data_IF_955144276982
#
_entry.id   IF_955144276982
#
_cell.length_a   1.000
_cell.length_b   1.000
_cell.length_c   1.000
_cell.angle_alpha   90.00
_cell.angle_beta   90.00
_cell.angle_gamma   90.00
#
_symmetry.space_group_name_H-M   'P 1'
#
loop_
_entity.id
_entity.type
_entity.pdbx_description
1 polymer ?
#
# COMPACT_ATOMS: atom_id res chain seq x y z
N UNK A 1 74.02 22.70 -4.78
CA UNK A 1 73.53 21.77 -6.20
C UNK A 1 72.71 21.15 -6.18
N UNK A 2 71.19 21.89 -6.86
CA UNK A 2 70.16 20.58 -6.68
C UNK A 2 70.33 19.77 -7.80
N UNK A 3 70.10 18.27 -7.76
CA UNK A 3 69.49 17.62 -8.66
C UNK A 3 68.76 16.26 -7.80
N UNK A 4 67.46 16.40 -8.24
CA UNK A 4 66.64 15.17 -8.25
C UNK A 4 66.80 14.50 -9.24
N UNK A 5 66.56 13.08 -9.77
CA UNK A 5 65.72 12.47 -9.03
C UNK A 5 65.81 11.19 -9.48
N UNK A 6 64.79 10.60 -8.57
CA UNK A 6 63.61 8.84 -9.36
C UNK A 6 62.42 8.49 -8.69
N UNK A 7 61.53 8.38 -8.43
CA UNK A 7 60.68 7.33 -8.14
C UNK A 7 60.52 5.91 -8.92
N UNK A 8 60.88 4.75 -8.35
CA UNK A 8 59.92 3.74 -8.78
C UNK A 8 58.97 3.56 -7.06
N UNK A 9 58.09 2.95 -7.58
CA UNK A 9 56.96 1.84 -7.86
C UNK A 9 56.96 0.68 -7.16
N UNK A 10 56.08 0.69 -6.22
CA UNK A 10 55.17 -0.29 -6.22
C UNK A 10 56.38 -1.85 -5.20
N UNK A 11 56.03 -1.63 -3.77
CA UNK A 11 56.18 -2.60 -3.09
C UNK A 11 55.67 -2.58 -2.03
N UNK A 12 54.43 -3.30 -1.62
CA UNK A 12 54.16 -4.02 0.11
C UNK A 12 54.40 -3.43 1.09
N UNK A 13 53.50 -3.35 1.76
CA UNK A 13 53.14 -3.70 3.27
C UNK A 13 52.27 -3.21 3.89
N UNK A 14 50.91 -4.27 3.96
CA UNK A 14 50.09 -4.07 5.16
C UNK A 14 50.43 -3.45 6.32
N UNK A 15 49.39 -2.33 6.87
CA UNK A 15 49.24 -1.99 8.18
C UNK A 15 47.95 -2.12 8.61
N UNK A 16 47.98 -3.61 9.29
CA UNK A 16 46.91 -3.70 10.24
C UNK A 16 46.04 -2.49 10.92
N UNK A 17 44.61 -2.30 10.75
CA UNK A 17 44.20 -1.68 11.41
C UNK A 17 42.82 -2.36 12.30
N UNK A 18 43.58 -3.10 13.52
CA UNK A 18 42.51 -3.37 14.15
C UNK A 18 42.44 -2.12 15.21
N UNK A 19 40.87 -2.10 15.20
CA UNK A 19 39.92 -1.88 16.44
C UNK A 19 38.67 -2.03 16.55
N UNK A 20 38.03 -3.32 17.09
CA UNK A 20 36.89 -3.12 17.14
C UNK A 20 36.39 -1.79 18.57
N UNK A 21 34.95 -1.51 18.17
CA UNK A 21 34.18 -1.16 19.09
C UNK A 21 34.64 0.35 19.48
N UNK A 22 33.63 1.19 18.95
CA UNK A 22 32.63 2.29 19.56
C UNK A 22 31.04 2.19 19.45
N UNK A 23 30.71 0.92 20.05
CA UNK A 23 29.09 0.66 19.94
C UNK A 23 28.16 1.97 20.72
N UNK A 24 28.87 3.09 20.39
CA UNK A 24 28.11 4.93 20.17
C UNK A 24 27.12 4.46 20.19
N UNK A 25 26.27 5.10 20.98
CA UNK A 25 24.57 4.53 21.01
C UNK A 25 23.47 5.28 20.07
N UNK A 26 23.39 4.56 19.38
CA UNK A 26 21.84 5.57 18.44
C UNK A 26 20.61 4.87 19.21
N UNK A 27 20.39 5.99 20.58
CA UNK A 27 18.91 6.57 20.84
C UNK A 27 18.12 5.36 20.46
N UNK A 28 17.53 4.43 20.78
CA UNK A 28 16.57 3.27 20.37
C UNK A 28 15.65 4.17 22.21
N UNK A 29 14.87 5.05 21.36
CA UNK A 29 14.06 6.10 22.43
C UNK A 29 13.11 7.20 21.03
N UNK A 30 12.88 7.00 20.09
CA UNK A 30 11.84 7.74 19.02
C UNK A 30 10.33 7.40 19.44
N UNK A 31 10.18 8.31 20.83
CA UNK A 31 8.68 8.90 20.89
C UNK A 31 8.24 9.29 19.63
N UNK A 32 7.21 8.40 19.18
CA UNK A 32 5.90 9.05 18.41
C UNK A 32 6.23 10.31 17.51
N UNK A 33 7.30 10.35 16.75
CA UNK A 33 7.30 11.49 16.14
C UNK A 33 7.03 11.59 14.73
N UNK A 34 5.42 12.15 14.84
CA UNK A 34 5.12 12.38 13.71
C UNK A 34 5.41 13.75 12.92
N UNK A 35 6.23 12.62 11.80
CA UNK A 35 7.26 13.67 10.93
C UNK A 35 6.40 13.81 10.02
N UNK A 36 6.31 15.54 9.49
CA UNK A 36 4.84 16.16 8.31
C UNK A 36 5.08 14.97 7.25
N UNK A 37 3.97 14.69 6.97
CA UNK A 37 3.89 13.65 5.59
C UNK A 37 4.12 14.06 4.32
N UNK A 38 4.26 15.59 4.36
CA UNK A 38 4.66 16.05 2.85
C UNK A 38 6.17 16.29 2.87
N UNK A 39 7.50 16.76 3.98
CA UNK A 39 8.61 16.14 3.52
C UNK A 39 9.09 15.04 3.35
N UNK A 40 8.30 13.75 3.71
CA UNK A 40 8.36 12.32 4.00
C UNK A 40 7.96 11.93 2.20
N UNK A 41 7.19 12.55 1.27
CA UNK A 41 6.96 11.35 0.27
C UNK A 41 8.19 10.78 -0.65
N UNK A 42 8.98 11.92 -0.61
CA UNK A 42 10.41 11.21 -1.23
C UNK A 42 11.37 10.46 -0.75
N UNK A 43 11.11 10.08 0.59
CA UNK A 43 11.76 8.76 1.12
C UNK A 43 11.11 7.23 1.04
N UNK A 44 9.97 7.52 0.45
CA UNK A 44 9.24 6.26 0.02
C UNK A 44 9.27 5.78 -1.34
N UNK A 45 9.75 4.48 -1.73
CA UNK A 45 9.65 3.77 -3.39
C UNK A 45 8.41 4.20 -4.02
N UNK A 46 7.22 4.36 -3.56
CA UNK A 46 6.09 4.38 -3.89
C UNK A 46 5.32 5.44 -3.17
N UNK A 47 4.58 6.33 -3.85
CA UNK A 47 3.25 6.86 -3.15
C UNK A 47 2.35 6.81 -3.83
N UNK A 48 1.19 6.46 -3.63
CA UNK A 48 -0.39 5.93 -4.11
C UNK A 48 -1.27 6.77 -3.26
N UNK A 49 -2.22 7.33 -3.69
CA UNK A 49 -3.29 8.04 -3.34
C UNK A 49 -4.81 7.33 -3.27
N UNK A 50 -5.58 7.71 -2.22
CA UNK A 50 -6.75 6.84 -1.77
C UNK A 50 -7.57 7.58 -2.68
N UNK A 51 -8.99 6.63 -3.04
CA UNK A 51 -10.07 6.82 -4.25
C UNK A 51 -11.05 6.45 -3.53
N UNK A 52 -12.34 6.94 -4.18
CA UNK A 52 -13.35 6.82 -3.32
C UNK A 52 -13.69 4.90 -3.51
N UNK A 53 -14.46 4.75 -2.23
CA UNK A 53 -15.26 3.58 -2.10
C UNK A 53 -13.91 2.52 -1.63
N UNK A 54 -12.63 2.61 -1.36
CA UNK A 54 -11.55 1.81 -1.26
C UNK A 54 -10.80 1.38 -2.21
N UNK A 55 -10.95 1.98 -3.41
CA UNK A 55 -10.34 1.87 -4.49
C UNK A 55 -8.39 3.59 -4.36
N UNK A 56 -7.68 2.64 -5.02
CA UNK A 56 -6.54 3.50 -5.10
C UNK A 56 -6.21 4.05 -6.61
N UNK A 57 -5.51 5.04 -6.57
CA UNK A 57 -5.39 6.03 -7.65
C UNK A 57 -3.45 5.98 -7.80
N UNK A 58 -3.04 5.43 -8.67
CA UNK A 58 -1.38 4.75 -8.77
C UNK A 58 -1.58 4.95 -10.28
N UNK A 59 -0.06 6.16 -10.25
CA UNK A 59 0.15 6.73 -11.62
C UNK A 59 -0.69 7.12 -12.23
N UNK A 60 -1.75 7.45 -12.01
CA UNK A 60 -3.02 8.25 -12.55
C UNK A 60 -3.90 7.69 -13.12
N UNK A 61 -4.09 6.36 -12.74
CA UNK A 61 -5.25 5.41 -12.72
C UNK A 61 -5.78 4.97 -12.04
N UNK A 62 -6.90 5.22 -11.33
CA UNK A 62 -8.00 4.45 -10.58
C UNK A 62 -8.06 2.76 -10.84
N UNK A 63 -7.23 2.51 -9.97
CA UNK A 63 -7.55 1.00 -9.34
C UNK A 63 -8.30 0.44 -8.36
N UNK A 64 -9.06 -0.98 -8.55
CA UNK A 64 -9.77 -1.78 -7.43
C UNK A 64 -8.64 -1.87 -6.50
N UNK A 65 -8.97 -2.10 -5.09
CA UNK A 65 -8.04 -3.32 -4.43
C UNK A 65 -7.52 -4.64 -4.68
N UNK A 66 -8.21 -5.14 -5.90
CA UNK A 66 -8.01 -6.41 -6.62
C UNK A 66 -6.71 -6.00 -7.46
N UNK A 67 -7.51 -4.96 -8.52
CA UNK A 67 -6.53 -4.53 -9.43
C UNK A 67 -5.01 -3.83 -8.89
N UNK A 68 -5.26 -3.24 -7.57
CA UNK A 68 -3.48 -2.86 -7.26
C UNK A 68 -2.92 -4.01 -6.83
N UNK A 69 -3.57 -5.36 -6.42
CA UNK A 69 -2.83 -6.20 -6.26
C UNK A 69 -2.32 -6.87 -7.45
N UNK A 70 -2.59 -7.04 -8.51
CA UNK A 70 -2.44 -7.40 -9.68
C UNK A 70 -1.13 -6.44 -10.15
N UNK A 71 -1.40 -5.02 -10.06
CA UNK A 71 -0.15 -3.96 -10.62
C UNK A 71 1.21 -4.65 -9.70
N UNK A 72 0.50 -4.54 -8.13
CA UNK A 72 1.94 -4.88 -7.41
C UNK A 72 2.50 -6.48 -7.38
N UNK A 73 1.76 -7.24 -8.19
CA UNK A 73 2.49 -8.51 -8.61
C UNK A 73 3.29 -8.22 -9.88
N UNK A 74 3.05 -7.86 -10.97
CA UNK A 74 3.51 -7.22 -12.04
C UNK A 74 4.74 -6.51 -11.21
N UNK A 75 4.96 -6.04 -10.36
CA UNK A 75 5.92 -5.23 -10.46
C UNK A 75 7.01 -5.71 -9.36
N UNK A 76 6.42 -7.30 -8.80
CA UNK A 76 7.19 -8.29 -8.01
C UNK A 76 7.79 -9.20 -9.18
N UNK A 77 6.79 -9.58 -10.37
CA UNK A 77 7.67 -10.15 -11.27
C UNK A 77 8.83 -9.70 -12.42
N UNK A 78 8.44 -8.27 -12.37
CA UNK A 78 9.44 -7.27 -13.19
C UNK A 78 11.03 -6.95 -12.03
N UNK A 79 10.73 -7.44 -10.55
CA UNK A 79 12.15 -7.15 -9.86
C UNK A 79 12.12 -5.52 -9.77
N UNK A 80 10.68 -4.89 -9.23
CA UNK A 80 10.54 -3.51 -9.48
C UNK A 80 9.71 -3.51 -7.97
N UNK A 81 9.32 -4.16 -7.43
CA UNK A 81 8.54 -4.38 -5.84
C UNK A 81 9.01 -2.89 -5.05
N UNK A 82 8.44 -2.39 -4.94
CA UNK A 82 8.84 -1.14 -3.82
C UNK A 82 8.85 -1.66 -2.60
N UNK A 83 9.84 -1.61 -1.47
CA UNK A 83 9.66 -1.80 -0.10
C UNK A 83 9.06 -1.25 0.90
N UNK A 84 9.06 0.09 0.40
CA UNK A 84 8.28 1.46 0.91
C UNK A 84 6.82 1.67 0.55
N UNK A 85 5.41 1.59 0.94
CA UNK A 85 4.34 2.72 0.25
C UNK A 85 3.53 3.72 1.03
N UNK A 86 4.15 4.84 0.91
CA UNK A 86 2.68 5.53 0.98
C UNK A 86 1.96 5.78 0.23
N UNK A 87 0.27 5.83 1.19
CA UNK A 87 -1.12 6.02 1.13
C UNK A 87 -1.45 7.37 1.69
N UNK A 88 -1.78 8.47 0.72
CA UNK A 88 -1.77 10.03 0.28
C UNK A 88 -3.36 9.83 0.57
N UNK A 89 -3.92 10.93 1.16
CA UNK A 89 -5.42 11.14 0.68
C UNK A 89 -5.23 11.86 -0.48
N UNK A 90 -6.24 11.99 -1.52
CA UNK A 90 -6.46 12.49 -2.58
C UNK A 90 -7.34 13.82 -2.26
N UNK A 91 -7.37 14.72 -3.54
CA UNK A 91 -8.58 15.53 -3.74
C UNK A 91 -9.94 14.72 -3.50
N UNK A 92 -10.00 14.15 -3.85
CA UNK A 92 -11.62 13.26 -4.18
C UNK A 92 -11.86 12.44 -3.24
N UNK A 93 -10.75 11.92 -1.92
CA UNK A 93 -11.38 11.17 -1.18
C UNK A 93 -10.32 11.18 0.17
N UNK A 94 -10.22 11.28 1.45
CA UNK A 94 -9.81 11.01 2.50
C UNK A 94 -9.51 9.43 2.65
N UNK A 95 -8.60 9.12 3.36
CA UNK A 95 -7.73 7.73 3.66
C UNK A 95 -9.22 7.28 4.48
N UNK A 96 -9.75 6.32 4.19
CA UNK A 96 -10.91 5.54 5.08
C UNK A 96 -10.27 4.12 5.35
N UNK A 97 -10.91 3.42 6.45
CA UNK A 97 -10.78 2.11 7.07
C UNK A 97 -10.92 0.72 5.48
N UNK A 98 -11.47 1.48 4.84
CA UNK A 98 -11.20 0.24 3.98
C UNK A 98 -10.10 0.00 2.95
N UNK A 99 -9.69 1.70 3.01
CA UNK A 99 -7.82 1.46 2.16
C UNK A 99 -7.24 0.80 2.95
N UNK A 100 -7.25 1.56 4.54
CA UNK A 100 -5.91 0.63 5.51
C UNK A 100 -6.11 -1.05 5.25
N UNK A 101 -7.61 -1.40 5.01
CA UNK A 101 -7.27 -3.00 5.30
C UNK A 101 -7.28 -3.48 3.90
N UNK A 102 -7.33 -3.15 2.75
CA UNK A 102 -6.85 -3.71 1.15
C UNK A 102 -5.35 -3.17 1.75
N UNK A 103 -4.57 -2.11 2.00
CA UNK A 103 -3.09 -2.51 2.01
C UNK A 103 -2.52 -2.74 3.19
N UNK A 104 -2.89 -3.16 3.81
CA UNK A 104 -2.71 -4.28 5.42
C UNK A 104 -2.84 -5.54 4.23
N UNK A 105 -3.56 -5.90 3.40
CA UNK A 105 -3.78 -6.94 3.17
C UNK A 105 -2.48 -7.35 1.83
N UNK A 106 -2.54 -5.98 1.06
CA UNK A 106 -1.77 -6.00 -0.08
C UNK A 106 -0.05 -5.79 0.70
N UNK A 107 0.44 -5.92 1.99
CA UNK A 107 1.59 -5.61 2.79
C UNK A 107 1.58 -7.17 3.12
N UNK A 108 0.82 -8.07 3.49
CA UNK A 108 1.01 -9.10 3.51
C UNK A 108 1.25 -10.36 2.53
N UNK A 109 0.49 -9.26 1.21
CA UNK A 109 0.69 -11.04 0.12
C UNK A 109 2.24 -10.56 -0.65
N UNK A 110 2.62 -9.15 -0.42
CA UNK A 110 3.50 -9.01 -1.25
C UNK A 110 5.13 -8.52 -0.37
N UNK A 111 4.47 -8.47 0.86
CA UNK A 111 5.93 -8.20 1.85
C UNK A 111 6.52 -6.87 2.00
N UNK A 112 5.95 -6.09 1.32
CA UNK A 112 6.26 -4.40 1.66
C UNK A 112 5.90 -3.69 2.88
N UNK A 113 6.21 -2.82 3.18
CA UNK A 113 6.05 -1.67 4.00
C UNK A 113 5.01 -0.28 4.00
N UNK A 114 3.74 -0.56 4.44
CA UNK A 114 2.35 0.25 4.06
C UNK A 114 2.56 1.88 4.90
N UNK A 115 2.89 2.45 4.94
CA UNK A 115 2.81 4.00 5.66
C UNK A 115 1.63 4.69 5.14
N UNK A 116 0.44 5.41 5.94
CA UNK A 116 -0.61 5.96 5.72
C UNK A 116 -0.49 7.40 6.15
N UNK A 117 -0.97 8.67 5.65
CA UNK A 117 -0.99 9.82 5.94
C UNK A 117 -2.05 10.25 6.56
N UNK A 118 -2.14 10.28 8.28
CA UNK A 118 -3.13 10.43 9.33
C UNK A 118 -3.54 12.33 9.44
N UNK A 119 -3.93 13.03 8.48
CA UNK A 119 -3.83 14.24 8.69
C UNK A 119 -2.78 15.03 8.48
N UNK A 120 -1.52 14.96 7.92
CA UNK A 120 -0.46 15.54 8.33
C UNK A 120 0.78 14.75 8.76
N UNK A 121 0.12 13.61 9.78
CA UNK A 121 1.15 12.65 10.40
C UNK A 121 1.04 11.85 9.42
N UNK A 122 2.45 10.87 9.84
CA UNK A 122 3.06 9.43 9.04
C UNK A 122 2.66 8.61 10.49
N UNK A 123 1.92 7.63 9.84
CA UNK A 123 1.55 6.36 10.47
C UNK A 123 1.97 5.00 9.99
N UNK A 124 2.51 3.95 10.24
CA UNK A 124 2.61 2.69 9.74
C UNK A 124 1.46 1.91 9.78
N UNK A 125 1.24 1.05 8.69
CA UNK A 125 -0.20 0.09 8.52
C UNK A 125 0.51 -0.83 9.34
N UNK A 126 -0.21 -1.72 10.62
CA UNK A 126 -0.23 -2.91 11.33
C UNK A 126 -0.95 -3.81 10.79
N UNK A 127 -0.78 -4.75 9.85
CA UNK A 127 -1.66 -5.68 9.43
C UNK A 127 -2.33 -6.52 10.45
N UNK A 128 -1.82 -6.70 11.90
CA UNK A 128 -2.23 -7.63 12.55
C UNK A 128 -3.50 -6.67 13.18
N UNK A 129 -3.36 -4.88 13.94
CA UNK A 129 -4.15 -4.63 14.69
C UNK A 129 -5.40 -4.03 12.92
N UNK A 130 -5.57 -3.78 12.46
CA UNK A 130 -5.63 -3.37 11.30
C UNK A 130 -6.90 -3.99 10.75
N UNK A 131 -7.12 -5.52 10.88
CA UNK A 131 -7.93 -6.46 10.34
C UNK A 131 -7.99 -6.90 9.29
N UNK A 132 -6.88 -7.07 8.35
CA UNK A 132 -6.66 -7.16 6.82
C UNK A 132 -7.80 -7.96 6.18
N UNK A 133 -8.44 -7.59 5.28
CA UNK A 133 -9.24 -8.09 4.38
C UNK A 133 -9.03 -8.48 3.44
N UNK A 134 -9.95 -9.93 3.00
CA UNK A 134 -9.73 -9.78 1.12
C UNK A 134 -10.03 -9.05 0.90
N UNK A 135 -8.93 -9.19 -0.77
CA UNK A 135 -8.86 -7.96 -1.23
C UNK A 135 -10.27 -8.34 -2.28
N UNK A 136 -10.77 -7.25 -2.70
CA UNK A 136 -12.22 -6.85 -3.41
C UNK A 136 -12.67 -6.54 -4.47
N UNK A 137 -13.14 -6.52 -5.78
CA UNK A 137 -13.82 -5.80 -6.54
C UNK A 137 -14.52 -4.71 -6.36
N UNK A 138 -14.29 -3.78 -6.63
CA UNK A 138 -15.22 -2.36 -6.81
C UNK A 138 -16.23 -2.69 -7.21
N UNK A 139 -17.31 -2.77 -6.77
CA UNK A 139 -18.92 -3.09 -6.83
C UNK A 139 -19.33 -1.84 -6.63
N UNK A 140 -20.24 -1.41 -7.71
CA UNK A 140 -20.24 0.20 -7.67
C UNK A 140 -22.11 0.09 -6.94
N UNK A 141 -22.58 0.69 -6.18
CA UNK A 141 -23.99 0.18 -5.33
C UNK A 141 -24.86 0.25 -6.61
N UNK A 142 -25.50 -0.53 -7.22
CA UNK A 142 -26.68 -0.56 -7.93
C UNK A 142 -27.49 0.03 -7.23
N UNK A 143 -28.07 1.27 -7.42
CA UNK A 143 -29.38 1.22 -7.11
C UNK A 143 -30.34 0.49 -7.39
N UNK A 144 -30.47 -0.32 -6.73
CA UNK A 144 -31.96 -1.18 -6.87
C UNK A 144 -32.92 -0.21 -7.13
N UNK A 145 -33.65 0.19 -8.08
CA UNK A 145 -34.74 0.78 -8.48
C UNK A 145 -35.85 -0.14 -8.29
N UNK A 146 -36.65 0.32 -6.84
CA UNK A 146 -37.39 -0.49 -6.26
C UNK A 146 -39.12 -0.82 -7.41
N UNK A 147 -38.90 -0.53 -8.73
CA UNK A 147 -39.46 -0.87 -9.50
C UNK A 147 -40.18 -2.67 -10.40
N UNK A 148 -38.78 -3.01 -10.15
CA UNK A 148 -38.86 -4.59 -10.32
C UNK A 148 -39.48 -5.54 -8.90
N UNK A 149 -40.46 -4.89 -7.95
CA UNK A 149 -41.12 -5.74 -7.19
C UNK A 149 -41.91 -6.53 -8.14
N UNK A 150 -41.72 -8.16 -8.30
CA UNK A 150 -42.29 -8.77 -9.20
C UNK A 150 -44.07 -8.62 -8.82
N UNK A 151 -44.83 -8.40 -9.52
CA UNK A 151 -46.39 -9.08 -9.42
C UNK A 151 -46.37 -10.97 -9.67
N UNK A 152 -45.69 -11.21 -8.02
CA UNK A 152 -45.97 -12.53 -8.05
C UNK A 152 -47.74 -12.74 -7.81
N UNK A 153 -48.09 -14.02 -8.32
CA UNK A 153 -49.59 -15.17 -8.50
C UNK A 153 -49.99 -15.08 -7.40
N UNK A 154 -51.08 -14.57 -7.50
CA UNK A 154 -52.36 -14.80 -6.43
C UNK A 154 -53.50 -14.59 -7.19
N UNK A 155 -54.17 -15.96 -7.43
CA UNK A 155 -55.96 -16.00 -7.16
C UNK A 155 -56.00 -17.58 -7.92
N UNK A 156 -57.08 -17.95 -7.00
CA UNK A 156 -56.81 -19.31 -6.58
C UNK A 156 -57.26 -20.59 -7.21
N UNK A 157 -57.50 -21.82 -7.22
CA UNK A 157 -57.76 -23.16 -8.28
C UNK A 157 -59.39 -23.22 -7.77
N UNK A 158 -59.91 -23.10 -8.80
CA UNK A 158 -61.73 -23.20 -8.79
C UNK A 158 -61.74 -23.70 -10.43
N UNK A 159 -62.99 -24.49 -9.90
CA UNK A 159 -63.88 -25.07 -11.29
C UNK A 159 -63.63 -26.34 -12.57
N UNK A 160 -63.76 -27.03 -12.25
CA UNK A 160 -64.34 -28.77 -12.93
C UNK A 160 -65.55 -28.35 -13.38
N UNK A 161 -65.56 -27.90 -14.78
CA UNK A 161 -67.02 -28.30 -15.35
C UNK A 161 -67.38 -29.93 -15.66
N UNK A 162 -68.27 -29.85 -15.23
CA UNK A 162 -68.61 -30.80 -15.03
C UNK A 162 -69.74 -31.63 -15.95
N UNK A 163 -69.78 -32.69 -16.91
CA UNK A 163 -70.56 -33.16 -17.89
C UNK A 163 -72.05 -32.73 -17.37
N UNK A 164 -72.59 -32.54 -18.29
CA UNK A 164 -74.33 -33.33 -18.65
C UNK A 164 -74.68 -32.74 -20.03
#
# INVERSE_FOLDING_TARGET
MIRFPALPSRGAAVLLFGSLLVLGGCHRGASKDSIPAVQTQSQFDMTIKAYKSGQFLIDGAVLSALDAGSHFAYLKDAGRLPKTVLLVPSDDSKIRKQHLQYMARLQLDYGFVAYYDDGGKLARINPVETKARALEDYHAPVQENNEQKSKDAGSSPGDIPGTN
#
